data_IF_329945556672
#
_entry.id   IF_329945556672
#
_cell.length_a   1.000
_cell.length_b   1.000
_cell.length_c   1.000
_cell.angle_alpha   90.00
_cell.angle_beta   90.00
_cell.angle_gamma   90.00
#
_symmetry.space_group_name_H-M   'P 1'
#
loop_
_entity.id
_entity.type
_entity.pdbx_description
1 polymer ?
#
# COMPACT_ATOMS: atom_id res chain seq x y z
N UNK A 1 21.90 21.66 42.12
CA UNK A 1 21.02 21.94 40.96
C UNK A 1 21.31 20.59 40.01
N UNK A 2 20.54 19.74 40.24
CA UNK A 2 19.94 18.25 40.01
C UNK A 2 19.95 18.14 38.32
N UNK A 3 20.90 17.81 37.73
CA UNK A 3 20.16 17.36 36.24
C UNK A 3 19.40 16.61 36.38
N UNK A 4 18.50 16.64 35.30
CA UNK A 4 17.52 15.53 35.13
C UNK A 4 17.78 14.87 34.00
N UNK A 5 17.48 13.52 33.97
CA UNK A 5 17.99 12.37 33.30
C UNK A 5 16.88 12.21 32.20
N UNK A 6 17.26 12.80 30.82
CA UNK A 6 16.36 12.45 30.29
C UNK A 6 16.50 11.10 29.52
N UNK A 7 17.11 10.19 29.82
CA UNK A 7 18.13 9.23 28.62
C UNK A 7 16.59 8.00 28.96
N UNK A 8 16.30 7.48 30.09
CA UNK A 8 15.55 6.36 30.07
C UNK A 8 14.11 6.14 29.35
N UNK A 9 13.60 7.43 29.23
CA UNK A 9 12.27 7.87 28.37
C UNK A 9 12.69 7.52 27.04
N UNK A 10 13.48 7.81 26.35
CA UNK A 10 13.81 7.64 25.09
C UNK A 10 14.30 6.44 24.92
N UNK A 11 15.28 5.34 25.69
CA UNK A 11 15.36 4.19 25.47
C UNK A 11 13.84 3.14 25.42
N UNK A 12 12.94 3.40 26.34
CA UNK A 12 11.41 2.76 26.26
C UNK A 12 10.92 3.41 25.31
N UNK A 13 10.91 4.39 24.35
CA UNK A 13 10.23 4.26 23.42
C UNK A 13 10.87 3.99 22.41
N UNK A 14 12.35 3.81 21.75
CA UNK A 14 12.59 3.10 20.99
C UNK A 14 12.61 1.67 21.60
N UNK A 15 12.55 1.05 21.88
CA UNK A 15 12.30 -0.33 22.47
C UNK A 15 11.32 -0.86 22.08
N UNK A 16 10.11 0.11 22.51
CA UNK A 16 8.71 0.54 22.02
C UNK A 16 8.26 0.06 20.63
N UNK A 17 8.84 1.35 20.07
CA UNK A 17 8.81 1.34 18.51
C UNK A 17 9.60 -0.06 18.09
N UNK A 18 10.98 -0.33 18.35
CA UNK A 18 11.42 -1.46 17.57
C UNK A 18 10.26 -3.07 18.19
N UNK A 19 9.62 -3.73 19.21
CA UNK A 19 8.73 -4.30 19.02
C UNK A 19 7.45 -4.18 17.78
N UNK A 20 7.32 -3.01 18.12
CA UNK A 20 6.12 -2.23 17.18
C UNK A 20 6.31 -2.69 15.40
N UNK A 21 7.37 -2.87 15.43
CA UNK A 21 7.95 -2.74 13.87
C UNK A 21 8.53 -4.42 13.23
N UNK A 22 9.05 -5.31 14.70
CA UNK A 22 9.38 -6.45 14.33
C UNK A 22 7.97 -7.53 14.46
N UNK A 23 6.78 -6.78 15.05
CA UNK A 23 5.63 -6.99 15.03
C UNK A 23 4.39 -6.74 13.56
N UNK A 24 4.79 -5.73 12.97
CA UNK A 24 4.19 -5.45 11.53
C UNK A 24 5.06 -6.35 10.64
N UNK A 25 6.20 -6.56 10.72
CA UNK A 25 6.98 -7.49 10.10
C UNK A 25 6.52 -8.88 9.60
N UNK A 26 6.78 -9.55 10.67
CA UNK A 26 5.41 -10.54 11.46
C UNK A 26 4.26 -11.00 10.87
N UNK A 27 3.48 -9.63 10.95
CA UNK A 27 2.10 -10.25 10.69
C UNK A 27 2.57 -9.54 8.54
N UNK A 28 3.33 -9.20 7.97
CA UNK A 28 3.32 -9.25 6.65
C UNK A 28 3.88 -10.25 6.00
N UNK A 29 4.81 -11.49 6.77
CA UNK A 29 4.98 -12.57 6.42
C UNK A 29 3.86 -13.69 6.56
N UNK A 30 2.77 -13.61 7.67
CA UNK A 30 1.74 -13.75 8.04
C UNK A 30 0.84 -14.28 6.94
N UNK A 31 0.38 -12.69 6.61
CA UNK A 31 -0.36 -12.07 5.70
C UNK A 31 -0.30 -12.53 4.16
N UNK A 32 0.95 -12.06 3.93
CA UNK A 32 1.85 -12.12 2.51
C UNK A 32 2.01 -13.37 2.27
N UNK A 33 2.00 -14.28 3.21
CA UNK A 33 2.18 -16.19 3.08
C UNK A 33 1.14 -16.62 1.40
N UNK A 34 1.53 -17.85 1.46
CA UNK A 34 0.93 -18.66 0.41
C UNK A 34 0.17 -19.80 1.25
N UNK A 35 0.37 -19.50 2.72
CA UNK A 35 -0.57 -20.34 3.86
C UNK A 35 -1.81 -19.57 3.75
N UNK A 36 -2.51 -20.40 3.95
CA UNK A 36 -4.29 -19.75 4.37
C UNK A 36 -3.89 -19.01 5.60
N UNK A 37 -4.82 -17.25 5.17
CA UNK A 37 -3.93 -16.26 6.06
C UNK A 37 -5.44 -16.55 7.03
N UNK A 38 -6.14 -17.34 7.06
CA UNK A 38 -7.93 -17.57 7.45
C UNK A 38 -7.43 -17.84 9.16
N UNK A 39 -5.68 -18.42 9.49
CA UNK A 39 -5.52 -18.70 11.12
C UNK A 39 -4.52 -17.88 11.63
N UNK A 40 -4.88 -16.76 10.83
CA UNK A 40 -3.73 -15.51 11.81
C UNK A 40 -4.35 -15.29 13.17
N UNK A 41 -2.88 -15.90 14.40
CA UNK A 41 -3.38 -15.80 15.32
C UNK A 41 -2.81 -14.74 15.87
N UNK A 42 -2.99 -14.25 17.30
CA UNK A 42 -2.45 -13.56 17.87
C UNK A 42 -0.79 -14.44 18.69
N UNK A 43 -0.83 -15.38 19.08
CA UNK A 43 -0.07 -16.17 19.49
C UNK A 43 0.90 -16.57 18.07
N UNK A 44 0.81 -17.03 17.38
CA UNK A 44 1.05 -16.81 15.87
C UNK A 44 2.13 -15.42 15.76
N UNK A 45 1.69 -14.89 15.20
CA UNK A 45 2.07 -13.31 15.18
C UNK A 45 3.22 -13.11 16.42
N UNK A 46 3.17 -13.13 17.37
CA UNK A 46 4.34 -13.12 18.48
C UNK A 46 5.36 -14.21 18.67
N UNK A 47 5.13 -15.50 17.93
CA UNK A 47 6.23 -15.94 17.99
C UNK A 47 7.20 -16.07 16.68
N UNK A 48 6.56 -15.51 15.77
CA UNK A 48 7.13 -15.12 14.16
C UNK A 48 7.95 -13.61 14.29
N UNK A 49 7.34 -12.65 15.63
CA UNK A 49 7.65 -11.43 15.38
C UNK A 49 9.13 -11.96 16.89
N UNK A 50 9.28 -12.93 17.62
CA UNK A 50 10.28 -13.25 18.70
C UNK A 50 9.76 -12.45 19.73
N UNK A 51 8.26 -12.28 20.31
CA UNK A 51 7.91 -11.07 21.41
C UNK A 51 7.08 -11.89 22.63
N UNK A 52 6.96 -11.95 23.30
CA UNK A 52 5.91 -11.95 24.53
C UNK A 52 4.45 -11.78 23.62
N UNK A 53 3.63 -12.41 24.51
CA UNK A 53 2.12 -11.68 23.72
C UNK A 53 1.91 -10.76 24.54
N UNK A 54 2.24 -10.32 25.97
CA UNK A 54 1.76 -9.31 26.52
C UNK A 54 1.88 -7.98 25.71
N UNK A 55 3.40 -8.01 24.69
CA UNK A 55 3.50 -6.83 23.99
C UNK A 55 2.93 -6.61 22.82
N UNK A 56 2.03 -7.65 22.21
CA UNK A 56 1.38 -7.21 21.00
C UNK A 56 0.30 -6.54 21.76
N UNK A 57 -0.66 -6.75 23.07
CA UNK A 57 -1.39 -5.99 23.24
C UNK A 57 -1.39 -4.72 24.14
N UNK A 58 0.35 -4.27 24.13
CA UNK A 58 0.47 -2.92 24.88
C UNK A 58 0.98 -2.10 23.07
N UNK A 59 0.93 -2.86 22.01
CA UNK A 59 1.07 -1.96 21.00
C UNK A 59 -0.52 -1.89 20.35
N UNK A 60 -1.38 -3.47 20.29
CA UNK A 60 -2.39 -3.15 19.12
C UNK A 60 -3.49 -3.67 20.08
N UNK A 61 -4.67 -2.88 20.33
CA UNK A 61 -5.78 -3.60 21.51
C UNK A 61 -6.01 -5.03 21.10
N UNK A 62 -6.56 -5.35 19.45
CA UNK A 62 -7.02 -6.41 18.59
C UNK A 62 -6.51 -7.15 17.81
N UNK A 63 -6.51 -8.24 16.92
CA UNK A 63 -6.21 -8.96 15.68
C UNK A 63 -6.10 -8.09 14.56
N UNK A 64 -7.76 -7.51 14.53
CA UNK A 64 -8.02 -6.76 13.30
C UNK A 64 -7.32 -5.34 13.09
N UNK A 65 -7.36 -4.16 14.23
CA UNK A 65 -6.28 -3.54 14.25
C UNK A 65 -5.35 -3.37 14.15
N UNK A 66 -4.42 -4.89 14.58
CA UNK A 66 -3.15 -5.17 14.46
C UNK A 66 -2.98 -4.96 12.83
N UNK A 67 -3.80 -6.21 12.19
CA UNK A 67 -4.44 -6.41 10.81
C UNK A 67 -4.47 -5.36 9.58
N UNK A 68 -5.22 -4.31 10.47
CA UNK A 68 -5.61 -2.83 9.66
C UNK A 68 -4.14 -2.65 9.39
N UNK A 69 -3.28 -2.21 10.94
CA UNK A 69 -2.26 -1.39 11.12
C UNK A 69 -0.36 -1.92 10.34
N UNK A 70 -0.88 -3.36 9.96
CA UNK A 70 0.01 -4.19 9.06
C UNK A 70 0.17 -3.47 7.26
N UNK A 71 -1.04 -3.69 7.21
CA UNK A 71 -1.80 -3.17 5.86
C UNK A 71 -1.60 -1.54 6.24
N UNK A 72 -2.03 -0.35 6.79
CA UNK A 72 -1.42 0.60 6.28
C UNK A 72 0.22 1.06 6.12
N UNK A 73 0.74 -0.03 7.19
CA UNK A 73 2.27 0.63 7.21
C UNK A 73 2.66 0.13 5.86
N UNK A 74 1.87 -0.84 5.31
CA UNK A 74 2.69 -1.52 4.24
C UNK A 74 2.37 -0.43 3.09
N UNK A 75 1.41 -0.06 3.18
CA UNK A 75 0.60 1.11 1.66
C UNK A 75 1.55 2.00 2.59
N UNK A 76 1.48 2.57 3.13
CA UNK A 76 2.38 3.95 3.80
C UNK A 76 4.04 4.00 3.35
N UNK A 77 4.28 2.57 3.32
CA UNK A 77 6.21 2.27 2.59
C UNK A 77 5.98 2.28 0.91
N UNK A 78 5.09 1.72 0.61
CA UNK A 78 5.07 2.03 -0.97
C UNK A 78 4.55 3.21 -1.62
N UNK A 79 3.82 3.71 -0.79
CA UNK A 79 3.52 5.09 -1.26
C UNK A 79 5.11 6.24 -1.24
N UNK A 80 5.41 6.08 -0.40
CA UNK A 80 6.34 7.26 0.23
C UNK A 80 7.65 6.78 -1.01
N UNK A 81 8.32 5.51 -1.06
CA UNK A 81 8.94 5.00 -2.03
C UNK A 81 8.33 5.13 -3.40
N UNK A 82 6.83 5.06 -3.63
CA UNK A 82 6.67 5.38 -4.99
C UNK A 82 6.51 7.01 -5.38
N UNK A 83 6.01 7.81 -4.59
CA UNK A 83 6.13 9.09 -4.43
C UNK A 83 7.98 10.02 -4.65
N UNK A 84 8.64 9.38 -4.15
CA UNK A 84 10.07 9.34 -4.29
C UNK A 84 10.46 9.42 -5.81
N UNK A 85 10.27 8.08 -6.23
CA UNK A 85 10.75 7.54 -7.81
C UNK A 85 10.00 8.30 -9.11
N UNK A 86 8.54 8.73 -8.73
CA UNK A 86 7.30 9.72 -9.10
C UNK A 86 8.40 11.38 -9.47
N UNK A 87 8.88 11.78 -8.28
CA UNK A 87 9.32 12.74 -7.83
C UNK A 87 10.73 13.22 -8.88
N UNK A 88 11.52 12.20 -9.05
CA UNK A 88 13.02 11.82 -9.64
C UNK A 88 12.50 12.07 -11.02
N UNK A 89 11.34 11.64 -11.65
CA UNK A 89 11.11 11.18 -13.30
C UNK A 89 10.39 12.77 -13.66
N UNK A 90 11.14 12.63 -15.25
CA UNK A 90 10.66 13.99 -15.77
C UNK A 90 9.19 14.18 -15.67
N UNK A 91 8.30 15.19 -16.22
CA UNK A 91 7.05 14.99 -15.80
C UNK A 91 6.26 14.01 -16.73
N UNK A 92 6.91 13.67 -18.36
CA UNK A 92 6.05 12.91 -18.82
C UNK A 92 6.48 11.60 -18.71
N UNK A 93 7.35 11.04 -17.80
CA UNK A 93 7.35 9.93 -17.51
C UNK A 93 6.83 9.39 -16.18
N UNK A 94 6.33 10.36 -15.72
CA UNK A 94 6.01 9.84 -13.63
C UNK A 94 4.57 8.81 -13.78
N UNK A 95 4.05 8.71 -15.00
CA UNK A 95 2.76 7.40 -14.78
C UNK A 95 4.19 6.66 -14.46
N UNK A 96 4.82 6.45 -15.68
CA UNK A 96 5.20 4.84 -16.13
C UNK A 96 6.70 4.96 -14.68
N UNK A 97 7.22 5.95 -14.04
CA UNK A 97 7.71 5.68 -12.83
C UNK A 97 7.49 4.88 -12.05
N UNK A 98 6.07 5.49 -11.52
CA UNK A 98 5.60 5.57 -10.35
C UNK A 98 4.64 3.96 -10.78
N UNK A 99 3.92 3.76 -11.31
CA UNK A 99 3.67 1.99 -12.13
C UNK A 99 5.16 1.16 -12.35
N UNK A 100 6.42 1.29 -12.91
CA UNK A 100 7.51 0.57 -12.60
C UNK A 100 7.95 0.29 -11.03
N UNK A 101 7.90 1.58 -10.46
CA UNK A 101 8.22 1.23 -9.04
C UNK A 101 7.32 0.41 -8.23
N UNK A 102 6.02 0.26 -8.27
CA UNK A 102 4.87 -0.45 -7.74
C UNK A 102 5.08 -2.34 -8.16
N UNK A 103 5.44 -2.33 -9.64
CA UNK A 103 5.44 -3.76 -10.14
C UNK A 103 6.88 -4.19 -9.72
N UNK A 104 8.07 -3.28 -9.82
CA UNK A 104 9.19 -3.64 -9.33
C UNK A 104 9.12 -4.53 -7.85
N UNK A 105 8.58 -3.05 -7.34
CA UNK A 105 8.41 -3.65 -5.45
C UNK A 105 7.82 -4.97 -5.26
N UNK A 106 6.95 -5.83 -5.98
CA UNK A 106 5.71 -6.38 -5.65
C UNK A 106 6.83 -7.76 -6.34
N UNK A 107 7.68 -7.37 -7.43
CA UNK A 107 8.67 -8.62 -7.98
C UNK A 107 9.66 -8.91 -6.68
N UNK A 108 10.24 -7.82 -5.79
CA UNK A 108 11.34 -8.30 -4.99
C UNK A 108 10.84 -8.58 -3.70
N UNK A 109 9.38 -8.17 -3.52
CA UNK A 109 8.64 -8.76 -1.91
C UNK A 109 6.81 -9.56 -2.66
N UNK A 110 7.36 -10.39 -3.11
CA UNK A 110 5.51 -10.84 -3.47
C UNK A 110 4.66 -11.00 -2.79
N UNK A 111 5.37 -10.87 -1.35
CA UNK A 111 4.47 -10.78 -0.06
C UNK A 111 3.65 -9.10 -0.07
N UNK A 112 4.01 -8.43 -0.35
CA UNK A 112 3.24 -6.89 -1.08
C UNK A 112 2.39 -7.27 -2.18
N UNK A 113 3.02 -7.67 -2.78
CA UNK A 113 1.67 -8.22 -4.10
C UNK A 113 0.60 -9.33 -3.85
N UNK A 114 0.86 -9.73 -2.66
CA UNK A 114 -0.36 -10.76 -2.32
C UNK A 114 -1.29 -10.03 -1.72
N UNK A 115 -1.07 -9.30 -0.07
CA UNK A 115 -1.67 -8.40 1.09
C UNK A 115 -2.04 -7.58 0.12
N UNK A 116 -1.67 -6.48 -0.77
CA UNK A 116 -1.86 -5.49 -1.25
C UNK A 116 -3.08 -5.39 -2.84
N UNK A 117 -2.71 -6.15 -3.14
CA UNK A 117 -3.68 -6.60 -4.60
C UNK A 117 -3.78 -7.90 -4.85
N UNK A 118 -3.24 -8.73 -3.95
CA UNK A 118 -3.94 -10.36 -4.12
C UNK A 118 -5.53 -10.50 -3.40
N UNK A 119 -6.63 -11.57 -4.43
CA UNK A 119 -7.88 -11.57 -4.50
C UNK A 119 -7.56 -12.84 -3.13
N UNK A 120 -6.77 -13.76 -2.76
CA UNK A 120 -6.83 -14.93 -2.13
C UNK A 120 -6.72 -14.56 -0.65
N UNK A 121 -6.47 -12.92 -0.18
CA UNK A 121 -6.38 -13.31 1.10
C UNK A 121 -8.06 -12.15 1.79
N UNK A 122 -8.47 -13.52 2.10
CA UNK A 122 -9.86 -13.55 2.65
C UNK A 122 -10.32 -12.64 3.98
N UNK A 123 -9.24 -12.07 4.77
CA UNK A 123 -9.43 -11.50 5.77
C UNK A 123 -10.12 -10.35 5.74
N UNK A 124 -11.45 -10.06 6.29
CA UNK A 124 -12.21 -9.13 6.46
C UNK A 124 -11.54 -7.72 6.60
N UNK A 125 -10.34 -7.56 7.59
CA UNK A 125 -9.89 -6.34 8.04
C UNK A 125 -9.29 -5.80 6.71
N UNK A 126 -8.36 -6.71 5.61
CA UNK A 126 -7.71 -6.18 4.44
C UNK A 126 -8.60 -6.39 3.51
N UNK A 127 -9.42 -6.98 3.20
CA UNK A 127 -10.75 -6.34 2.32
C UNK A 127 -11.12 -5.43 2.58
N UNK A 128 -11.75 -4.63 3.87
CA UNK A 128 -11.53 -3.12 3.90
C UNK A 128 -10.45 -2.12 3.60
N UNK A 129 -9.62 -2.59 4.12
CA UNK A 129 -8.49 -1.47 3.65
C UNK A 129 -7.89 -1.38 2.97
N UNK A 130 -8.20 -2.23 1.57
CA UNK A 130 -8.05 -2.09 0.21
C UNK A 130 -8.68 -1.04 -0.58
N UNK A 131 -10.05 -1.58 -0.06
CA UNK A 131 -11.54 -0.44 -0.30
C UNK A 131 -10.92 1.04 0.04
N UNK A 132 -10.88 0.93 1.71
CA UNK A 132 -10.19 2.49 1.95
C UNK A 132 -9.09 3.15 1.60
N UNK A 133 -8.24 1.89 1.10
CA UNK A 133 -6.75 2.81 0.19
C UNK A 133 -7.31 3.20 -1.77
N UNK A 134 -7.89 2.11 -2.17
CA UNK A 134 -8.38 2.52 -3.48
C UNK A 134 -9.30 3.41 -3.57
N UNK A 135 -10.35 3.73 -2.62
CA UNK A 135 -10.85 5.18 -2.61
C UNK A 135 -10.25 6.52 -2.27
N UNK A 136 -9.17 6.15 -1.35
CA UNK A 136 -8.58 7.70 -1.19
C UNK A 136 -7.11 7.64 -2.02
N UNK A 137 -6.64 6.79 -2.86
CA UNK A 137 -5.86 6.87 -3.87
C UNK A 137 -6.41 7.55 -4.98
N UNK A 138 -7.60 7.16 -5.32
CA UNK A 138 -9.00 7.90 -6.69
C UNK A 138 -8.72 9.15 -6.01
N UNK A 139 -9.21 9.49 -4.99
CA UNK A 139 -9.04 11.02 -4.37
C UNK A 139 -8.21 11.69 -4.52
N UNK A 140 -6.65 11.25 -4.03
CA UNK A 140 -5.27 12.16 -4.65
C UNK A 140 -5.14 11.89 -6.28
N UNK A 141 -5.36 11.19 -6.57
CA UNK A 141 -5.48 11.42 -8.35
C UNK A 141 -6.13 12.24 -8.83
N UNK A 142 -7.72 12.12 -8.57
CA UNK A 142 -8.31 13.79 -8.85
C UNK A 142 -7.83 15.07 -8.27
N UNK A 143 -7.45 14.83 -6.94
CA UNK A 143 -7.02 16.16 -6.63
C UNK A 143 -5.68 16.60 -7.50
N UNK A 144 -5.01 15.76 -7.23
CA UNK A 144 -3.64 15.80 -9.10
C UNK A 144 -4.12 16.38 -10.27
N UNK A 145 -4.83 15.65 -10.78
CA UNK A 145 -5.70 16.04 -12.37
C UNK A 145 -6.38 17.35 -12.19
N UNK A 146 -7.36 17.77 -11.05
CA UNK A 146 -7.38 19.13 -10.87
C UNK A 146 -6.43 20.43 -10.70
N UNK A 147 -5.27 19.94 -9.97
CA UNK A 147 -4.19 20.67 -10.04
C UNK A 147 -3.58 21.12 -11.28
N UNK A 148 -3.41 19.79 -12.42
CA UNK A 148 -3.01 20.28 -13.56
C UNK A 148 -3.71 20.65 -14.89
N UNK A 149 -4.86 20.72 -14.51
CA UNK A 149 -5.91 21.82 -14.99
C UNK A 149 -6.56 22.75 -14.72
N UNK A 150 -5.86 23.51 -13.83
CA UNK A 150 -6.48 24.42 -12.70
C UNK A 150 -7.61 24.74 -12.32
N UNK A 151 -8.18 23.56 -11.83
CA UNK A 151 -9.85 23.76 -11.81
C UNK A 151 -9.96 22.60 -10.32
N UNK A 152 -11.42 22.88 -9.73
CA UNK A 152 -11.51 22.16 -8.47
C UNK A 152 -12.00 20.73 -8.87
N UNK A 153 -11.80 19.85 -8.05
CA UNK A 153 -12.59 18.49 -8.49
C UNK A 153 -13.86 18.57 -8.38
N UNK A 154 -14.25 17.71 -10.16
CA UNK A 154 -15.48 18.03 -9.97
C UNK A 154 -15.94 15.93 -10.39
N UNK A 155 -17.03 15.97 -10.48
CA UNK A 155 -17.83 14.37 -10.55
C UNK A 155 -16.97 13.35 -11.43
N UNK A 156 -16.62 14.22 -12.98
CA UNK A 156 -16.15 13.72 -13.85
C UNK A 156 -14.69 13.03 -13.52
N UNK A 157 -13.94 14.16 -13.36
CA UNK A 157 -12.84 14.05 -12.81
C UNK A 157 -12.49 12.87 -11.40
N UNK A 158 -13.71 12.49 -10.67
CA UNK A 158 -13.35 11.89 -9.44
C UNK A 158 -14.06 10.30 -10.01
N UNK A 159 -14.82 10.19 -11.04
CA UNK A 159 -15.01 9.61 -12.02
C UNK A 159 -13.75 7.99 -12.71
N UNK A 160 -13.66 9.07 -13.38
CA UNK A 160 -12.25 9.22 -13.95
C UNK A 160 -10.77 8.41 -13.28
N UNK A 161 -10.77 8.91 -12.18
CA UNK A 161 -9.89 8.78 -11.22
C UNK A 161 -10.33 7.36 -10.62
N UNK A 162 -11.40 7.30 -10.14
CA UNK A 162 -11.57 5.88 -9.65
C UNK A 162 -11.57 4.85 -10.93
N UNK A 163 -12.41 5.10 -11.53
CA UNK A 163 -11.71 3.97 -12.88
C UNK A 163 -10.12 4.03 -12.96
N UNK A 164 -9.28 4.58 -13.26
CA UNK A 164 -7.86 4.69 -13.44
C UNK A 164 -7.38 3.57 -12.17
N UNK A 165 -7.70 4.01 -10.93
CA UNK A 165 -6.97 3.44 -9.76
C UNK A 165 -7.58 1.98 -9.52
N UNK A 166 -8.82 1.55 -9.98
CA UNK A 166 -9.47 0.48 -9.74
C UNK A 166 -9.35 -0.45 -10.64
N UNK A 167 -9.12 0.40 -12.37
CA UNK A 167 -8.58 -0.75 -13.20
C UNK A 167 -6.70 -0.89 -13.23
N UNK A 168 -5.77 -0.31 -12.87
CA UNK A 168 -4.70 -0.22 -12.80
C UNK A 168 -4.60 -1.81 -11.65
N UNK A 169 -5.30 -1.39 -10.62
CA UNK A 169 -5.37 -2.32 -9.09
C UNK A 169 -5.72 -3.76 -9.52
N UNK A 170 -6.86 -3.55 -10.63
CA UNK A 170 -7.40 -4.85 -11.14
C UNK A 170 -6.61 -5.49 -11.75
N UNK A 171 -5.63 -4.69 -12.52
CA UNK A 171 -4.84 -5.37 -13.72
C UNK A 171 -3.77 -6.13 -12.66
N UNK A 172 -3.22 -5.43 -11.98
CA UNK A 172 -2.05 -5.61 -10.68
C UNK A 172 -2.58 -7.24 -10.86
N UNK A 173 -3.66 -7.14 -9.88
CA UNK A 173 -4.44 -8.35 -9.22
C UNK A 173 -4.29 -9.53 -10.25
N UNK A 174 -4.58 -9.07 -11.50
CA UNK A 174 -4.81 -10.32 -12.42
C UNK A 174 -3.85 -10.69 -13.14
N UNK A 175 -2.82 -9.82 -12.82
CA UNK A 175 -1.21 -10.64 -13.25
C UNK A 175 -0.97 -11.50 -12.32
N UNK A 176 -0.73 -11.22 -11.18
CA UNK A 176 -0.43 -11.83 -9.76
C UNK A 176 -1.02 -13.13 -9.81
N UNK A 177 -2.21 -13.17 -10.60
CA UNK A 177 -2.88 -14.33 -10.39
C UNK A 177 -2.99 -15.70 -11.63
N UNK A 178 -1.88 -14.77 -12.27
CA UNK A 178 -1.63 -15.26 -13.90
C UNK A 178 -2.75 -15.31 -14.78
N UNK A 179 -3.50 -14.87 -14.92
CA UNK A 179 -4.59 -14.28 -15.63
C UNK A 179 -4.39 -13.12 -16.69
N UNK A 180 -3.08 -12.53 -16.50
CA UNK A 180 -2.82 -11.57 -17.89
C UNK A 180 -1.31 -12.17 -17.89
N UNK A 181 -0.78 -12.55 -19.16
CA UNK A 181 0.63 -13.58 -19.66
C UNK A 181 1.31 -12.28 -20.10
N UNK A 182 1.74 -11.35 -19.34
CA UNK A 182 2.89 -10.19 -19.70
C UNK A 182 3.92 -10.51 -18.86
N UNK A 183 4.85 -10.07 -19.42
CA UNK A 183 6.48 -9.55 -18.40
C UNK A 183 5.75 -8.26 -17.81
N UNK A 184 6.98 -7.87 -16.50
CA UNK A 184 6.29 -6.72 -16.17
C UNK A 184 6.92 -5.41 -16.83
N UNK A 185 7.90 -5.61 -17.64
CA UNK A 185 7.79 -4.66 -18.37
C UNK A 185 6.77 -3.97 -19.44
N UNK A 186 6.23 -5.25 -20.26
CA UNK A 186 5.36 -4.78 -20.82
C UNK A 186 4.15 -4.31 -20.23
N UNK A 187 3.69 -4.99 -18.72
CA UNK A 187 2.51 -4.23 -17.93
C UNK A 187 3.13 -3.27 -17.70
N UNK A 188 4.14 -2.58 -17.37
CA UNK A 188 4.03 -1.53 -17.34
C UNK A 188 3.91 0.01 -18.08
N UNK A 189 4.27 -0.60 -19.43
CA UNK A 189 3.88 -0.36 -20.41
C UNK A 189 3.00 -0.10 -20.96
N UNK A 190 2.32 -1.06 -21.06
CA UNK A 190 0.61 -1.20 -21.08
C UNK A 190 -0.03 -0.15 -20.20
N UNK A 191 0.18 -0.05 -18.72
CA UNK A 191 -0.23 0.52 -17.85
C UNK A 191 -0.40 1.74 -18.00
N UNK A 192 0.73 2.07 -18.44
CA UNK A 192 1.12 3.77 -18.47
C UNK A 192 0.69 4.20 -19.89
N UNK A 193 0.42 3.16 -20.93
CA UNK A 193 -0.25 3.93 -22.49
C UNK A 193 -1.33 4.21 -21.80
N UNK A 194 -2.34 2.78 -20.82
CA UNK A 194 -3.57 3.05 -20.53
C UNK A 194 -3.59 4.63 -20.07
N UNK A 195 -2.98 4.78 -18.42
CA UNK A 195 -3.12 5.93 -17.82
C UNK A 195 -3.07 7.20 -18.42
N UNK A 196 -1.99 7.23 -19.22
CA UNK A 196 -1.89 8.74 -20.85
C UNK A 196 -2.75 8.93 -21.28
N UNK A 197 -3.67 7.90 -21.91
CA UNK A 197 -4.39 7.87 -22.72
C UNK A 197 -5.64 8.48 -21.99
N UNK A 198 -5.74 8.61 -20.40
CA UNK A 198 -7.24 9.54 -19.87
C UNK A 198 -6.53 10.50 -19.40
N UNK A 199 -5.32 11.20 -19.84
CA UNK A 199 -5.03 12.44 -19.73
C UNK A 199 -5.44 13.70 -20.45
N UNK A 200 -6.52 12.82 -21.39
CA UNK A 200 -7.00 14.09 -22.57
C UNK A 200 -8.97 14.90 -22.18
N UNK A 201 -8.47 16.86 -22.28
CA UNK A 201 -8.99 17.49 -21.69
C UNK A 201 -10.21 17.51 -21.96
N UNK A 202 -11.05 16.29 -23.33
CA UNK A 202 -12.44 16.19 -23.14
C UNK A 202 -12.78 15.27 -22.41
N UNK A 203 -11.85 14.35 -21.39
CA UNK A 203 -12.57 13.57 -20.43
C UNK A 203 -13.40 14.24 -19.22
N UNK A 204 -12.56 15.64 -19.08
CA UNK A 204 -13.15 16.75 -17.91
C UNK A 204 -13.54 17.60 -17.91
N UNK A 205 -14.30 18.25 -19.23
CA UNK A 205 -15.21 19.48 -19.82
C UNK A 205 -16.66 18.94 -19.49
N UNK A 206 -17.29 20.20 -19.00
CA UNK A 206 -18.85 19.68 -18.73
C UNK A 206 -19.36 19.85 -19.38
#
# INVERSE_FOLDING_TARGET
MTQARPYAGVEAADRLAGRRARLLCAGLELLGSTVDPAELTVRGVCQEAGVATRYFYESFPDKDEFVGAVFDWVIAQLAATTQAAVAAALPGERNRAGLAHIVHSIQRDPRLGRLVFGDQVANAAVVRKRQESEAFFAMLSGRHVGAILQRPTNARINAVSHFVVGGVTRTISAWLSGGIDLDSVELVDQLSAIVNGFGEPRLFRD
#
